data_IF_064240257206
#
_entry.id   IF_064240257206
#
_cell.length_a   1.000
_cell.length_b   1.000
_cell.length_c   1.000
_cell.angle_alpha   90.00
_cell.angle_beta   90.00
_cell.angle_gamma   90.00
#
_symmetry.space_group_name_H-M   'P 1'
#
loop_
_entity.id
_entity.type
_entity.pdbx_description
1 polymer ?
#
# COMPACT_ATOMS: atom_id res chain seq x y z
N UNK A 1 -15.48 -0.23 -12.52
CA UNK A 1 -14.21 0.01 -11.09
C UNK A 1 -13.02 -0.24 -11.33
N UNK A 2 -12.36 1.06 -11.08
CA UNK A 2 -10.46 1.26 -11.29
C UNK A 2 -10.15 -0.07 -10.48
N UNK A 3 -8.88 -0.32 -10.73
CA UNK A 3 -7.68 -0.74 -9.83
C UNK A 3 -7.10 0.23 -9.07
N UNK A 4 -7.26 -0.07 -8.51
CA UNK A 4 -5.89 1.48 -6.54
C UNK A 4 -4.87 0.20 -6.54
N UNK A 5 -4.03 0.99 -6.60
CA UNK A 5 -2.29 0.77 -6.55
C UNK A 5 -2.13 0.95 -4.73
N UNK A 6 -1.72 0.09 -3.82
CA UNK A 6 -1.99 0.48 -1.73
C UNK A 6 -0.31 0.13 -1.65
N UNK A 7 0.32 0.82 -1.31
CA UNK A 7 1.40 1.22 -0.56
C UNK A 7 1.55 1.14 0.93
N UNK A 8 1.07 0.05 1.81
CA UNK A 8 1.54 0.08 2.69
C UNK A 8 2.60 0.29 3.97
N UNK A 9 2.48 1.12 4.87
CA UNK A 9 3.45 1.07 6.21
C UNK A 9 3.08 0.31 7.14
N UNK A 10 4.16 -0.74 7.03
CA UNK A 10 3.74 -1.95 8.00
C UNK A 10 4.82 -1.40 9.44
N UNK A 11 4.07 -2.08 10.50
CA UNK A 11 5.12 -1.95 11.85
C UNK A 11 5.27 -3.72 11.76
N UNK A 12 7.14 -3.52 11.14
CA UNK A 12 7.32 -4.87 11.07
C UNK A 12 7.98 -5.50 12.22
N UNK A 13 8.00 -4.84 13.50
CA UNK A 13 8.44 -5.59 14.76
C UNK A 13 6.82 -6.46 15.18
N UNK A 14 6.01 -5.69 14.81
CA UNK A 14 4.30 -5.92 15.37
C UNK A 14 3.56 -7.46 14.16
N UNK A 15 4.29 -7.27 12.92
CA UNK A 15 3.71 -7.76 12.14
C UNK A 15 4.79 -9.32 12.83
N UNK A 16 5.88 -9.43 12.68
CA UNK A 16 6.63 -10.44 13.32
C UNK A 16 6.25 -10.94 14.67
N UNK A 17 5.86 -10.39 15.39
CA UNK A 17 5.50 -10.35 16.59
C UNK A 17 4.18 -11.28 16.68
N UNK A 18 3.89 -10.72 15.93
CA UNK A 18 2.13 -11.48 15.62
C UNK A 18 2.36 -12.95 14.75
N UNK A 19 3.57 -13.12 13.81
CA UNK A 19 3.58 -14.13 13.43
C UNK A 19 4.12 -15.51 14.17
N UNK A 20 4.97 -14.87 15.08
CA UNK A 20 5.29 -15.44 16.20
C UNK A 20 4.62 -16.13 17.01
N UNK A 21 3.34 -15.56 17.01
CA UNK A 21 2.48 -16.30 17.98
C UNK A 21 1.44 -17.55 17.67
N UNK A 22 1.28 -18.32 19.41
CA UNK A 22 0.81 -19.59 18.73
C UNK A 22 -0.35 -19.35 18.02
N UNK A 23 -0.97 -20.01 16.90
CA UNK A 23 -2.18 -19.53 16.41
C UNK A 23 -3.32 -19.42 16.98
N UNK A 24 -3.94 -20.84 17.93
CA UNK A 24 -4.87 -20.21 19.08
C UNK A 24 -4.83 -19.21 19.70
N UNK A 25 -3.89 -18.58 20.09
CA UNK A 25 -3.49 -17.48 20.96
C UNK A 25 -3.98 -16.79 20.12
N UNK A 26 -3.54 -16.01 18.66
CA UNK A 26 -3.87 -15.41 18.11
C UNK A 26 -5.69 -15.06 17.79
N UNK A 27 -6.03 -16.05 17.05
CA UNK A 27 -7.50 -16.42 17.39
C UNK A 27 -8.57 -15.88 18.33
N UNK A 28 -8.01 -16.33 19.65
CA UNK A 28 -8.58 -16.09 21.04
C UNK A 28 -8.29 -14.66 21.55
N UNK A 29 -7.49 -13.54 20.30
CA UNK A 29 -7.33 -12.51 20.52
C UNK A 29 -7.69 -11.61 20.03
N UNK A 30 -7.98 -12.21 19.00
CA UNK A 30 -9.16 -11.58 17.89
C UNK A 30 -10.60 -11.05 18.63
N UNK A 31 -11.16 -12.44 18.90
CA UNK A 31 -12.28 -12.72 19.10
C UNK A 31 -12.41 -12.07 20.70
N UNK A 32 -11.70 -11.57 21.63
CA UNK A 32 -12.22 -10.77 22.95
C UNK A 32 -11.37 -9.74 22.53
N UNK A 33 -11.00 -9.24 21.40
CA UNK A 33 -11.07 -7.84 20.56
C UNK A 33 -9.22 -7.20 21.47
N UNK A 34 -8.61 -8.31 22.51
CA UNK A 34 -7.51 -7.86 23.09
C UNK A 34 -5.86 -7.68 21.89
N UNK A 35 -6.54 -8.33 21.05
CA UNK A 35 -5.45 -8.23 19.83
C UNK A 35 -4.96 -6.73 19.42
N UNK A 36 -5.91 -5.75 19.46
CA UNK A 36 -5.86 -4.68 19.71
C UNK A 36 -4.98 -3.62 20.27
N UNK A 37 -4.18 -4.13 21.55
CA UNK A 37 -3.82 -3.62 22.22
C UNK A 37 -2.25 -3.58 21.09
N UNK A 38 -2.01 -4.54 20.35
CA UNK A 38 -0.38 -4.20 19.46
C UNK A 38 -0.80 -3.61 18.27
N UNK A 39 -1.61 -3.24 18.44
CA UNK A 39 -2.13 -2.38 16.50
C UNK A 39 -0.88 -1.09 16.94
N UNK A 40 -0.64 -1.20 16.05
CA UNK A 40 0.09 0.33 15.62
C UNK A 40 -0.54 1.54 15.72
N UNK A 41 -0.35 2.72 16.01
CA UNK A 41 -1.01 4.07 16.22
C UNK A 41 -1.26 4.24 14.85
N UNK A 42 -1.90 4.78 14.53
CA UNK A 42 -2.43 5.39 13.16
C UNK A 42 -2.37 6.90 12.77
N UNK A 43 -1.22 6.71 11.71
CA UNK A 43 -0.87 8.03 11.77
C UNK A 43 -1.62 8.90 11.42
N UNK A 44 -1.60 10.19 11.41
CA UNK A 44 -2.06 11.25 11.13
C UNK A 44 -2.38 11.90 9.39
N UNK A 45 -1.62 11.35 8.95
CA UNK A 45 -1.76 11.48 6.87
C UNK A 45 -2.60 10.23 6.11
N UNK A 46 -2.43 9.24 7.00
CA UNK A 46 -2.37 7.70 6.18
C UNK A 46 -3.84 7.65 5.97
N UNK A 47 -4.42 6.86 5.22
CA UNK A 47 -5.66 5.92 5.11
C UNK A 47 -5.53 4.87 5.95
N UNK A 48 -6.60 4.32 6.88
CA UNK A 48 -6.53 2.93 7.25
C UNK A 48 -7.88 2.31 7.14
N UNK A 49 -7.71 0.84 7.34
CA UNK A 49 -8.82 -0.11 7.26
C UNK A 49 -9.28 0.34 8.59
N UNK A 50 -10.54 -0.17 9.17
CA UNK A 50 -10.83 -0.25 10.67
C UNK A 50 -10.66 -1.67 11.43
N UNK A 51 -10.34 -1.49 12.37
CA UNK A 51 -9.76 -2.26 13.21
C UNK A 51 -10.86 -3.87 12.51
N UNK A 52 -12.02 -3.66 12.69
CA UNK A 52 -13.24 -4.91 12.70
C UNK A 52 -13.53 -5.75 11.80
N UNK A 53 -12.81 -4.90 10.84
CA UNK A 53 -12.98 -5.05 8.96
C UNK A 53 -11.66 -6.08 8.38
N UNK A 54 -10.78 -5.49 9.22
CA UNK A 54 -9.48 -6.71 8.92
C UNK A 54 -9.74 -7.83 9.46
N UNK A 55 -10.10 -7.79 10.86
CA UNK A 55 -10.19 -9.10 11.87
C UNK A 55 -11.19 -9.75 11.78
N UNK A 56 -12.38 -9.24 11.27
CA UNK A 56 -13.33 -9.98 10.56
C UNK A 56 -13.22 -10.57 9.07
N UNK A 57 -12.66 -10.28 8.06
CA UNK A 57 -11.73 -10.61 6.94
C UNK A 57 -10.89 -11.39 7.19
N UNK A 58 -9.92 -11.93 8.20
CA UNK A 58 -8.99 -12.51 8.51
C UNK A 58 -9.70 -13.88 9.17
N UNK A 59 -10.56 -13.69 9.69
CA UNK A 59 -11.54 -14.48 10.59
C UNK A 59 -12.28 -15.79 9.17
N UNK A 60 -12.80 -14.91 8.95
CA UNK A 60 -13.60 -15.34 6.97
C UNK A 60 -12.58 -15.90 6.36
N UNK A 61 -11.51 -16.00 6.20
CA UNK A 61 -10.18 -16.34 5.07
C UNK A 61 -10.13 -17.78 6.10
N UNK A 62 -9.61 -18.16 7.33
CA UNK A 62 -8.87 -18.73 7.65
C UNK A 62 -9.92 -20.11 9.16
N UNK A 63 -11.21 -19.67 8.56
CA UNK A 63 -12.57 -20.32 9.17
C UNK A 63 -12.28 -22.02 9.20
N UNK A 64 -11.68 -22.12 7.38
CA UNK A 64 -11.28 -23.87 7.42
C UNK A 64 -10.28 -24.30 7.71
N UNK A 65 -9.40 -23.77 8.48
CA UNK A 65 -8.01 -23.98 9.14
C UNK A 65 -8.02 -24.56 10.32
N UNK A 66 -8.08 -25.58 10.38
CA UNK A 66 -7.81 -26.48 11.73
C UNK A 66 -6.76 -26.67 11.60
N UNK A 67 -5.29 -26.26 12.35
CA UNK A 67 -3.91 -26.56 12.91
C UNK A 67 -3.58 -25.89 13.87
N UNK A 68 -1.82 -26.33 13.85
CA UNK A 68 -1.65 -26.16 15.22
C UNK A 68 0.21 -25.92 15.21
N UNK A 69 0.15 -24.56 15.55
CA UNK A 69 1.89 -24.13 15.67
C UNK A 69 1.75 -22.55 15.64
N UNK A 70 2.86 -21.81 15.33
CA UNK A 70 2.39 -20.13 15.19
C UNK A 70 1.83 -19.99 13.98
N UNK A 71 1.58 -18.83 13.77
CA UNK A 71 0.68 -18.16 12.90
C UNK A 71 1.43 -18.48 11.79
N UNK A 72 2.68 -17.97 11.78
CA UNK A 72 3.91 -17.84 10.27
C UNK A 72 3.95 -19.21 9.87
N UNK A 73 3.60 -20.84 10.86
CA UNK A 73 3.13 -22.31 9.92
C UNK A 73 2.12 -22.75 9.83
N UNK A 74 0.97 -22.01 10.41
CA UNK A 74 -0.08 -22.76 9.94
C UNK A 74 -0.69 -21.90 8.88
N UNK A 75 0.14 -20.30 8.82
CA UNK A 75 -0.32 -19.79 7.07
C UNK A 75 0.33 -20.53 6.16
N UNK A 76 1.52 -20.71 6.38
CA UNK A 76 2.88 -21.46 5.29
C UNK A 76 2.50 -22.61 4.74
N UNK A 77 1.89 -23.50 5.88
CA UNK A 77 1.31 -25.12 5.51
C UNK A 77 0.01 -24.84 4.92
N UNK A 78 -0.71 -23.99 4.92
CA UNK A 78 -2.53 -23.64 4.15
C UNK A 78 -1.91 -22.93 2.88
N UNK A 79 -0.78 -22.35 2.29
CA UNK A 79 -0.47 -21.40 1.37
C UNK A 79 -1.72 -20.27 1.53
N UNK A 80 -1.71 -19.46 2.71
CA UNK A 80 -2.94 -18.52 2.99
C UNK A 80 -2.42 -17.48 3.22
N UNK A 81 -1.95 -16.95 1.82
CA UNK A 81 -1.17 -15.73 1.63
C UNK A 81 -2.52 -14.57 1.95
N UNK A 82 -3.57 -14.80 1.45
CA UNK A 82 -4.47 -13.46 1.63
C UNK A 82 -5.09 -13.32 2.98
N UNK A 83 -4.83 -14.46 4.31
CA UNK A 83 -4.80 -14.07 5.33
C UNK A 83 -3.61 -13.20 6.06
N UNK A 84 -2.54 -13.47 5.39
CA UNK A 84 -1.16 -12.88 5.92
C UNK A 84 -1.31 -11.58 5.03
N UNK A 85 -2.00 -11.11 4.16
CA UNK A 85 -2.33 -9.89 3.93
C UNK A 85 -3.00 -8.95 4.54
N UNK A 86 -3.93 -9.34 5.04
CA UNK A 86 -4.76 -8.76 6.30
C UNK A 86 -4.13 -8.74 7.51
N UNK A 87 -3.53 -9.30 7.57
CA UNK A 87 -2.56 -9.36 8.84
C UNK A 87 -1.36 -8.03 9.06
N UNK A 88 -0.65 -8.04 7.36
CA UNK A 88 -0.04 -7.10 7.11
C UNK A 88 -1.19 -5.63 7.12
N UNK A 89 -2.20 -5.51 6.45
CA UNK A 89 -3.33 -4.56 6.88
C UNK A 89 -3.24 -3.87 7.88
N UNK A 90 -3.46 -4.96 8.94
CA UNK A 90 -3.69 -4.76 10.79
C UNK A 90 -3.11 -4.10 11.28
N UNK A 91 -1.09 -4.62 11.27
CA UNK A 91 -0.37 -4.15 11.37
C UNK A 91 0.28 -3.00 11.05
N UNK A 92 -0.19 -2.72 9.59
CA UNK A 92 0.21 -0.94 8.93
C UNK A 92 -0.14 0.30 10.38
N UNK A 93 -0.04 0.98 10.01
CA UNK A 93 0.21 2.48 10.43
C UNK A 93 -0.55 3.04 9.46
N UNK A 94 -0.78 2.89 8.72
CA UNK A 94 -1.55 3.30 7.13
C UNK A 94 -1.43 2.62 5.77
N UNK A 95 -1.74 3.17 4.63
CA UNK A 95 -1.21 3.11 3.75
C UNK A 95 -1.64 4.38 2.42
N UNK A 96 -0.51 4.43 1.51
CA UNK A 96 -1.34 5.58 0.69
C UNK A 96 -1.61 5.02 -0.72
N UNK A 97 -2.67 5.14 -1.29
CA UNK A 97 -3.69 4.75 -2.36
C UNK A 97 -3.81 5.60 -3.27
N UNK A 98 -3.70 5.55 -4.81
CA UNK A 98 -4.28 5.74 -5.66
C UNK A 98 -4.67 4.53 -6.89
N UNK A 99 -5.45 5.20 -8.14
CA UNK A 99 -6.29 4.62 -8.75
C UNK A 99 -4.95 4.53 -9.90
N UNK A 100 -4.33 3.18 -9.88
CA UNK A 100 -3.61 2.74 -11.07
C UNK A 100 -3.21 3.68 -12.20
N UNK A 101 -3.92 3.98 -13.07
CA UNK A 101 -3.99 4.66 -14.33
C UNK A 101 -3.26 6.04 -13.94
N UNK A 102 -3.46 6.42 -12.50
CA UNK A 102 -2.68 7.46 -12.29
C UNK A 102 -1.46 7.42 -11.44
N UNK A 103 -0.80 6.24 -11.23
CA UNK A 103 0.30 6.01 -10.68
C UNK A 103 1.32 6.35 -11.66
N UNK A 104 0.99 6.42 -13.13
CA UNK A 104 2.25 6.47 -14.17
C UNK A 104 2.81 8.26 -13.86
N UNK A 105 1.61 8.88 -13.79
CA UNK A 105 2.09 10.18 -14.00
C UNK A 105 3.32 10.55 -12.05
N UNK A 106 2.42 9.95 -11.52
CA UNK A 106 3.20 9.99 -10.01
C UNK A 106 4.76 9.41 -10.21
N UNK A 107 4.66 8.38 -10.25
CA UNK A 107 5.97 7.57 -10.60
C UNK A 107 7.00 7.94 -11.78
N UNK A 108 6.47 8.66 -12.88
CA UNK A 108 7.15 8.94 -14.19
C UNK A 108 7.83 10.29 -13.49
N UNK A 109 7.08 11.11 -12.47
CA UNK A 109 7.73 12.33 -12.30
C UNK A 109 8.58 12.30 -10.97
N UNK A 110 8.33 11.27 -10.12
CA UNK A 110 9.30 10.76 -9.33
C UNK A 110 11.08 10.55 -10.00
N UNK A 111 10.77 9.43 -10.97
CA UNK A 111 11.88 8.80 -11.29
C UNK A 111 12.45 9.38 -12.45
N UNK A 112 11.87 10.55 -13.45
CA UNK A 112 12.40 11.23 -14.20
C UNK A 112 12.14 10.33 -15.83
N UNK A 113 11.63 9.63 -15.79
CA UNK A 113 11.36 8.97 -17.36
C UNK A 113 10.09 7.76 -16.83
N UNK A 114 9.43 7.64 -18.46
CA UNK A 114 8.76 7.22 -18.67
C UNK A 114 8.56 5.34 -18.12
N UNK A 115 7.08 5.10 -17.55
CA UNK A 115 6.67 3.49 -17.07
C UNK A 115 6.44 2.98 -18.33
N UNK A 116 7.18 1.98 -19.06
CA UNK A 116 6.47 1.26 -20.52
C UNK A 116 5.60 0.81 -20.14
N UNK A 117 5.05 0.14 -18.80
CA UNK A 117 4.21 -0.77 -18.39
C UNK A 117 3.56 -1.40 -17.58
N UNK A 118 2.54 -1.50 -16.82
CA UNK A 118 2.11 -2.19 -15.56
C UNK A 118 2.56 -2.62 -14.66
N UNK A 119 3.46 -3.71 -15.45
CA UNK A 119 4.35 -4.49 -14.36
C UNK A 119 5.89 -3.58 -13.93
N UNK A 120 6.51 -2.70 -14.66
CA UNK A 120 7.47 -2.05 -14.28
C UNK A 120 6.59 -1.06 -13.47
N UNK A 121 5.87 -0.82 -12.69
CA UNK A 121 4.82 0.26 -11.45
C UNK A 121 5.26 -0.68 -10.78
N UNK A 122 5.42 -1.73 -10.60
CA UNK A 122 5.37 -2.36 -9.49
C UNK A 122 6.58 -3.64 -9.03
N UNK A 123 7.48 -3.29 -9.84
CA UNK A 123 9.24 -3.69 -9.66
C UNK A 123 9.38 -3.05 -8.59
N UNK A 124 10.64 -3.96 -7.86
CA UNK A 124 11.73 -3.59 -6.81
C UNK A 124 12.50 -2.27 -7.05
N UNK A 125 12.68 -2.64 -8.93
CA UNK A 125 14.07 -1.19 -9.15
C UNK A 125 13.14 -0.15 -9.15
N UNK A 126 12.10 -0.06 -9.83
CA UNK A 126 11.23 1.28 -10.26
C UNK A 126 11.33 1.87 -8.65
N UNK A 127 10.51 1.42 -7.66
CA UNK A 127 10.29 1.80 -6.35
C UNK A 127 11.47 2.16 -5.27
N UNK A 128 12.95 1.29 -5.74
CA UNK A 128 13.96 1.64 -5.30
C UNK A 128 14.62 2.89 -6.11
N UNK A 129 14.28 3.32 -7.21
CA UNK A 129 14.78 4.69 -7.86
C UNK A 129 13.46 6.00 -7.01
N UNK A 130 12.25 5.30 -7.02
CA UNK A 130 11.57 6.70 -6.97
C UNK A 130 12.20 6.66 -5.16
N UNK A 131 11.60 5.58 -4.46
CA UNK A 131 12.75 6.10 -2.69
C UNK A 131 13.79 7.10 -2.59
N UNK A 132 15.15 7.02 -3.91
CA UNK A 132 15.57 7.38 -4.12
C UNK A 132 15.69 9.20 -4.50
N UNK A 133 15.09 9.34 -5.19
CA UNK A 133 14.44 10.54 -5.94
C UNK A 133 13.49 11.18 -5.01
N UNK A 134 12.48 10.38 -4.36
CA UNK A 134 11.87 11.53 -3.54
C UNK A 134 12.40 12.06 -2.12
N UNK A 135 13.33 11.29 -1.60
CA UNK A 135 13.94 11.55 -0.71
C UNK A 135 15.01 12.80 -0.57
N UNK A 136 14.96 12.87 -2.00
CA UNK A 136 15.86 14.31 -2.45
C UNK A 136 15.04 15.36 -3.03
N UNK A 137 14.11 15.08 -3.09
CA UNK A 137 12.78 15.63 -3.70
C UNK A 137 12.25 16.74 -2.52
N UNK A 138 11.33 17.87 -2.39
CA UNK A 138 10.43 18.59 -1.51
C UNK A 138 9.14 18.01 -1.73
N UNK A 139 8.52 18.16 -0.69
CA UNK A 139 7.08 17.35 -1.05
C UNK A 139 6.63 18.47 -1.80
N UNK A 140 6.42 19.54 -1.90
CA UNK A 140 6.24 21.08 -2.80
C UNK A 140 6.80 20.72 -4.25
N UNK A 141 7.92 20.37 -4.16
CA UNK A 141 8.48 20.88 -5.43
C UNK A 141 7.75 19.15 -6.54
N UNK A 142 7.69 17.91 -6.05
CA UNK A 142 7.11 16.61 -6.35
C UNK A 142 5.62 16.85 -6.76
N UNK A 143 4.37 17.78 -5.86
CA UNK A 143 2.98 17.93 -5.89
C UNK A 143 3.52 18.86 -7.31
N UNK A 144 4.14 19.69 -7.58
CA UNK A 144 4.45 20.80 -8.56
C UNK A 144 4.19 20.09 -9.93
N UNK A 145 5.49 19.57 -9.99
CA UNK A 145 5.77 18.89 -10.91
C UNK A 145 4.55 17.67 -11.81
N UNK A 146 4.03 16.86 -11.13
CA UNK A 146 3.12 16.42 -10.98
C UNK A 146 1.99 16.88 -11.52
N UNK A 147 1.21 17.71 -10.87
CA UNK A 147 0.49 19.11 -11.39
C UNK A 147 0.73 19.01 -12.90
N UNK A 148 1.85 19.88 -12.65
CA UNK A 148 2.22 20.36 -14.19
C UNK A 148 1.85 19.25 -15.31
N UNK A 149 2.91 18.31 -15.34
CA UNK A 149 2.89 17.48 -16.05
C UNK A 149 1.25 16.82 -16.88
N UNK A 150 0.45 16.88 -15.34
CA UNK A 150 -1.18 16.39 -15.88
C UNK A 150 -1.58 17.75 -16.69
N UNK A 151 -1.60 18.65 -16.08
CA UNK A 151 -2.31 20.19 -17.32
C UNK A 151 -1.30 19.96 -19.29
N UNK A 152 0.12 19.60 -18.51
CA UNK A 152 0.72 19.48 -20.09
C UNK A 152 -0.18 17.91 -20.98
N UNK A 153 -0.06 16.85 -20.64
CA UNK A 153 -0.70 15.43 -21.15
C UNK A 153 -2.04 15.66 -21.36
N UNK A 154 -2.96 16.90 -20.33
CA UNK A 154 -4.18 17.27 -21.04
C UNK A 154 -4.69 18.13 -22.18
N UNK A 155 -3.40 19.16 -22.17
CA UNK A 155 -3.36 19.97 -22.97
C UNK A 155 -2.61 19.34 -24.46
N UNK A 156 -1.85 18.05 -24.52
CA UNK A 156 -1.33 17.89 -25.79
C UNK A 156 -2.42 16.65 -26.53
N UNK A 157 -3.07 16.11 -25.61
CA UNK A 157 -4.61 15.53 -26.19
C UNK A 157 -5.69 16.62 -26.45
N UNK A 158 -5.56 18.15 -26.37
CA UNK A 158 -6.63 18.76 -27.39
C UNK A 158 -7.63 19.07 -26.30
N UNK A 159 -7.53 18.69 -24.75
CA UNK A 159 -8.59 18.86 -23.75
C UNK A 159 -8.08 19.92 -23.28
N UNK A 160 -9.36 20.79 -22.78
CA UNK A 160 -9.84 22.02 -21.93
C UNK A 160 -9.03 22.60 -20.46
N UNK A 161 -8.53 23.53 -20.51
CA UNK A 161 -7.89 23.81 -18.93
C UNK A 161 -8.98 24.92 -18.76
N UNK A 162 -10.21 25.15 -18.92
CA UNK A 162 -11.32 26.48 -19.17
C UNK A 162 -12.32 25.11 -17.68
N UNK A 163 -12.01 25.76 -16.56
CA UNK A 163 -12.78 25.30 -15.53
C UNK A 163 -14.37 25.78 -15.54
N UNK A 164 -14.72 26.63 -16.88
CA UNK A 164 -16.22 26.80 -17.24
C UNK A 164 -16.78 25.48 -18.11
N UNK A 165 -15.75 25.10 -18.74
CA UNK A 165 -15.80 24.32 -19.69
C UNK A 165 -15.98 22.93 -19.21
N UNK A 166 -15.04 22.33 -18.19
CA UNK A 166 -14.99 21.27 -17.68
C UNK A 166 -14.99 21.72 -16.09
N UNK A 167 -16.20 21.78 -15.27
CA UNK A 167 -15.90 21.33 -13.91
C UNK A 167 -15.22 20.29 -13.30
N UNK A 168 -14.57 19.88 -13.78
CA UNK A 168 -13.97 18.48 -13.08
C UNK A 168 -12.61 19.36 -12.91
N UNK A 169 -11.89 20.31 -14.03
CA UNK A 169 -10.59 20.43 -14.16
C UNK A 169 -9.71 20.79 -12.54
N UNK A 170 -10.73 21.85 -11.56
CA UNK A 170 -10.16 21.99 -10.32
C UNK A 170 -9.88 20.60 -9.57
N UNK A 171 -11.07 20.04 -9.19
CA UNK A 171 -10.81 19.03 -8.06
C UNK A 171 -9.78 17.98 -8.31
N UNK A 172 -9.71 17.72 -10.17
CA UNK A 172 -8.79 17.03 -10.58
C UNK A 172 -7.39 17.24 -10.44
N UNK A 173 -7.12 18.19 -10.55
CA UNK A 173 -5.87 19.03 -10.22
C UNK A 173 -5.51 18.56 -8.56
N UNK A 174 -6.70 18.89 -7.73
CA UNK A 174 -6.50 19.25 -6.05
C UNK A 174 -6.18 17.92 -6.04
N UNK A 175 -7.11 16.65 -6.22
CA UNK A 175 -6.77 15.26 -6.19
C UNK A 175 -5.38 14.82 -6.34
N UNK A 176 -4.73 15.47 -7.32
CA UNK A 176 -3.40 15.19 -7.84
C UNK A 176 -2.20 15.60 -6.80
N UNK A 177 -2.58 16.92 -6.54
CA UNK A 177 -1.69 17.86 -5.77
C UNK A 177 -1.82 16.66 -4.62
N UNK A 178 -3.05 16.44 -3.78
CA UNK A 178 -3.26 15.86 -2.40
C UNK A 178 -2.50 14.51 -2.29
N UNK A 179 -2.47 13.28 -3.46
CA UNK A 179 -2.26 12.19 -3.66
C UNK A 179 -0.85 12.13 -3.82
N UNK A 180 -0.12 13.27 -4.15
CA UNK A 180 1.28 13.28 -4.50
C UNK A 180 1.84 13.95 -3.14
N UNK A 181 1.37 14.45 -2.97
CA UNK A 181 2.23 15.06 -1.29
C UNK A 181 2.03 14.03 -0.31
N UNK A 182 0.99 13.20 -0.20
CA UNK A 182 0.93 12.03 0.59
C UNK A 182 1.90 10.71 0.21
N UNK A 183 1.88 10.67 -1.07
CA UNK A 183 2.92 9.48 -2.03
C UNK A 183 4.43 10.15 -1.38
N UNK A 184 5.04 11.54 -1.61
CA UNK A 184 6.03 11.59 -0.80
C UNK A 184 6.40 11.49 0.74
N UNK A 185 4.93 11.79 0.92
CA UNK A 185 5.23 11.73 2.90
C UNK A 185 5.26 10.37 3.35
N UNK A 186 4.73 9.19 2.75
CA UNK A 186 4.59 7.64 2.67
C UNK A 186 5.72 7.42 2.33
N UNK A 187 6.54 7.51 1.16
CA UNK A 187 7.85 6.94 0.51
C UNK A 187 9.10 7.43 1.62
N UNK A 188 8.80 8.63 2.12
CA UNK A 188 9.91 9.56 2.97
C UNK A 188 9.83 9.07 4.60
N UNK A 189 8.49 8.09 5.09
CA UNK A 189 8.43 8.00 6.43
C UNK A 189 9.20 6.42 6.51
N UNK A 190 10.22 6.83 7.74
CA UNK A 190 11.33 6.01 8.28
C UNK A 190 10.63 4.92 9.22
N UNK A 191 11.31 3.69 9.54
CA UNK A 191 10.77 3.06 10.47
C UNK A 191 9.88 1.77 10.41
N UNK A 192 9.43 1.90 8.93
CA UNK A 192 8.44 1.14 8.72
C UNK A 192 8.67 0.39 7.60
N UNK A 193 7.97 -0.69 6.94
CA UNK A 193 7.82 -1.68 6.14
C UNK A 193 7.69 -1.17 4.96
N UNK A 194 7.89 -0.90 3.49
CA UNK A 194 6.63 -0.59 2.56
C UNK A 194 6.53 -1.78 1.68
N UNK A 195 4.85 -2.01 1.74
CA UNK A 195 4.19 -3.25 1.22
C UNK A 195 3.45 -3.03 0.11
N UNK A 196 3.80 -3.32 -1.15
CA UNK A 196 3.00 -2.50 -2.60
C UNK A 196 2.13 -3.34 -2.98
N UNK A 197 1.08 -3.68 -3.14
CA UNK A 197 0.47 -4.30 -4.21
C UNK A 197 -0.47 -3.71 -4.74
N UNK A 198 -1.57 -3.98 -5.52
CA UNK A 198 -3.17 -3.46 -6.15
C UNK A 198 -4.09 -4.57 -5.94
N UNK A 199 -4.88 -3.80 -6.11
CA UNK A 199 -6.59 -4.83 -6.18
C UNK A 199 -5.96 -5.98 -7.15
N UNK A 200 -6.91 -7.01 -7.08
CA UNK A 200 -6.59 -8.30 -7.98
C UNK A 200 -5.50 -8.90 -8.24
N UNK A 201 -4.38 -8.35 -7.12
CA UNK A 201 -3.03 -8.85 -7.50
C UNK A 201 -2.85 -10.21 -6.60
N UNK A 202 -2.68 -11.25 -7.15
CA UNK A 202 -2.47 -12.21 -6.01
C UNK A 202 -1.41 -11.97 -5.13
N UNK A 203 -2.14 -12.42 -3.73
CA UNK A 203 -1.86 -11.66 -2.49
C UNK A 203 0.13 -11.91 -2.45
N UNK A 204 0.08 -12.93 -2.58
CA UNK A 204 1.70 -13.60 -2.76
C UNK A 204 2.76 -12.86 -3.73
N UNK A 205 2.26 -11.87 -4.07
CA UNK A 205 3.14 -11.14 -5.12
C UNK A 205 2.80 -9.71 -4.45
N UNK A 206 2.60 -9.20 -3.53
CA UNK A 206 2.25 -8.13 -2.67
C UNK A 206 3.87 -7.93 -1.88
N UNK A 207 4.68 -6.92 -1.84
CA UNK A 207 6.05 -6.65 -1.73
C UNK A 207 6.99 -6.88 -1.85
N UNK A 208 8.18 -6.75 -1.91
CA UNK A 208 9.53 -6.84 -2.50
C UNK A 208 10.45 -7.52 -1.39
N UNK A 209 11.25 -8.06 -1.75
CA UNK A 209 12.60 -9.02 -1.41
C UNK A 209 12.31 -9.88 -0.10
N UNK A 210 12.75 -9.68 1.20
CA UNK A 210 12.79 -10.32 2.38
C UNK A 210 11.05 -10.11 2.98
N UNK A 211 10.63 -9.44 2.06
CA UNK A 211 9.08 -8.73 2.88
C UNK A 211 8.00 -8.73 1.56
N UNK A 212 8.87 -9.35 0.81
CA UNK A 212 7.49 -10.17 -0.42
C UNK A 212 6.58 -11.37 0.72
N UNK A 213 5.02 -11.32 0.47
CA UNK A 213 4.52 -11.91 0.90
C UNK A 213 4.57 -13.99 0.70
N UNK A 214 5.24 -13.93 -0.54
CA UNK A 214 5.74 -15.57 -0.60
C UNK A 214 7.01 -15.80 -0.31
N UNK A 215 7.39 -14.86 0.08
CA UNK A 215 9.37 -15.05 0.62
C UNK A 215 8.72 -15.36 1.83
N UNK A 216 7.73 -14.76 3.03
CA UNK A 216 7.78 -14.95 4.15
C UNK A 216 6.81 -15.58 5.11
N UNK A 217 5.97 -16.03 4.02
CA UNK A 217 5.50 -17.40 4.41
C UNK A 217 6.41 -19.00 3.66
N UNK A 218 6.93 -18.60 2.40
CA UNK A 218 7.55 -20.07 2.00
C UNK A 218 8.87 -19.95 2.60
N UNK A 219 9.46 -19.02 3.04
CA UNK A 219 11.10 -18.89 3.54
C UNK A 219 11.59 -19.70 4.35
#
# INVERSE_FOLDING_TARGET
MGIDMRLHLVDGDVLLDVLKMDWSTLLSKIDDLSIRELRPHLDSKLNRDFDIDCEAEFLDLVESIDDVGTVKEVLSKNSAHSALLKLIEWSSIGYWEAWEGRCFIYLENAIGREIPDVEEMYSHTTWSEMRSALSSMSESEFSEKVCEDWMQRRTDLGETLDEKKDPRIIPTFEAHDRTSRLLHYAVNKTGYVQILGRDHLESRQWGHGDWNLAYLLDS
#
